data_IF_381901706974
#
_entry.id   IF_381901706974
#
_cell.length_a   1.000
_cell.length_b   1.000
_cell.length_c   1.000
_cell.angle_alpha   90.00
_cell.angle_beta   90.00
_cell.angle_gamma   90.00
#
_symmetry.space_group_name_H-M   'P 1'
#
loop_
_entity.id
_entity.type
_entity.pdbx_description
1 polymer ?
#
# COMPACT_ATOMS: atom_id res chain seq x y z
N UNK A 1 -14.91 22.51 9.63
CA UNK A 1 -15.26 21.58 8.51
C UNK A 1 -14.84 20.49 8.52
N UNK A 2 -14.83 19.35 8.50
CA UNK A 2 -14.06 18.10 8.18
C UNK A 2 -13.69 18.05 6.73
N UNK A 3 -12.37 18.12 6.77
CA UNK A 3 -11.97 18.09 5.26
C UNK A 3 -12.22 16.61 4.76
N UNK A 4 -12.95 16.13 3.87
CA UNK A 4 -12.82 14.81 3.38
C UNK A 4 -11.71 15.03 2.08
N UNK A 5 -10.76 14.09 2.76
CA UNK A 5 -9.09 13.42 2.17
C UNK A 5 -9.99 12.15 2.12
N UNK A 6 -9.80 11.47 1.18
CA UNK A 6 -10.06 9.77 0.46
C UNK A 6 -10.70 8.91 1.31
N UNK A 7 -12.00 9.51 1.79
CA UNK A 7 -13.13 8.92 1.66
C UNK A 7 -13.14 7.65 3.66
N UNK A 8 -11.61 8.64 4.14
CA UNK A 8 -11.64 8.05 5.27
C UNK A 8 -12.59 8.97 6.22
N UNK A 9 -13.50 9.13 7.21
CA UNK A 9 -14.15 10.21 7.81
C UNK A 9 -13.47 10.01 9.67
N UNK A 10 -12.94 11.67 10.12
CA UNK A 10 -12.22 11.01 11.38
C UNK A 10 -13.44 12.03 12.14
N UNK A 11 -13.05 12.10 13.43
CA UNK A 11 -14.24 13.02 14.14
C UNK A 11 -12.58 13.77 14.87
N UNK A 12 -12.93 15.36 14.58
CA UNK A 12 -11.76 15.58 15.45
C UNK A 12 -11.35 16.90 16.67
N UNK A 13 -13.35 16.69 16.97
CA UNK A 13 -13.80 17.74 18.40
C UNK A 13 -14.36 16.48 19.15
N UNK A 14 -14.32 17.11 20.51
CA UNK A 14 -14.89 16.44 21.34
C UNK A 14 -16.74 16.10 21.78
N UNK A 15 -16.62 17.46 21.19
CA UNK A 15 -18.29 17.63 20.93
C UNK A 15 -18.91 16.23 20.11
N UNK A 16 -18.32 17.07 18.88
CA UNK A 16 -18.61 15.41 17.91
C UNK A 16 -18.61 14.43 18.84
N UNK A 17 -17.77 13.76 19.10
CA UNK A 17 -17.52 12.77 19.67
C UNK A 17 -18.16 12.47 20.74
N UNK A 18 -18.98 13.20 21.39
CA UNK A 18 -20.08 13.28 22.09
C UNK A 18 -21.31 12.77 22.06
N UNK A 19 -21.62 13.99 20.59
CA UNK A 19 -22.72 13.63 19.83
C UNK A 19 -22.75 12.25 19.41
N UNK A 20 -21.53 11.33 18.80
CA UNK A 20 -21.17 10.32 18.14
C UNK A 20 -21.97 9.06 18.84
N UNK A 21 -21.38 9.24 19.99
CA UNK A 21 -21.63 8.29 21.48
C UNK A 21 -23.18 8.19 21.70
N UNK A 22 -23.55 9.43 21.94
CA UNK A 22 -25.00 9.42 22.85
C UNK A 22 -25.88 8.87 21.08
N UNK A 23 -25.46 9.24 19.56
CA UNK A 23 -26.50 8.74 18.90
C UNK A 23 -26.18 7.26 18.31
N UNK A 24 -24.98 6.87 18.80
CA UNK A 24 -25.29 5.15 18.74
C UNK A 24 -25.77 4.64 19.89
N UNK A 25 -25.66 5.09 21.31
CA UNK A 25 -26.24 4.32 22.37
C UNK A 25 -28.16 4.28 21.81
N UNK A 26 -28.36 5.31 21.44
CA UNK A 26 -29.83 5.64 21.24
C UNK A 26 -30.06 4.74 20.07
N UNK A 27 -29.67 4.51 18.97
CA UNK A 27 -29.37 3.68 17.84
C UNK A 27 -29.70 2.10 17.97
N UNK A 28 -29.11 1.83 18.86
CA UNK A 28 -28.67 0.39 19.33
C UNK A 28 -29.65 0.16 20.67
N UNK A 29 -30.05 0.76 21.20
CA UNK A 29 -31.33 0.51 22.54
C UNK A 29 -32.50 0.70 21.41
N UNK A 30 -32.34 1.38 20.98
CA UNK A 30 -33.99 1.25 19.14
C UNK A 30 -34.17 0.03 18.83
N UNK A 31 -32.86 -0.47 18.79
CA UNK A 31 -32.69 -1.47 17.73
C UNK A 31 -32.91 -2.85 18.39
N UNK A 32 -32.42 -2.77 19.68
CA UNK A 32 -32.28 -4.65 20.20
C UNK A 32 -33.81 -5.00 20.70
N UNK A 33 -35.04 -3.90 20.31
CA UNK A 33 -35.91 -4.30 20.97
C UNK A 33 -37.00 -4.16 19.60
N UNK A 34 -36.38 -3.78 18.70
CA UNK A 34 -37.69 -3.53 17.51
C UNK A 34 -37.73 -4.67 16.56
N UNK A 35 -38.73 -5.06 16.67
CA UNK A 35 -39.27 -6.09 15.84
C UNK A 35 -39.64 -5.37 14.15
N UNK A 36 -39.45 -4.08 14.04
CA UNK A 36 -40.02 -3.30 13.02
C UNK A 36 -38.99 -3.69 11.51
N UNK A 37 -40.18 -3.97 10.71
CA UNK A 37 -39.80 -3.83 9.38
C UNK A 37 -38.52 -2.99 8.65
N UNK A 38 -38.94 -1.33 8.83
CA UNK A 38 -39.08 -0.13 8.56
C UNK A 38 -38.81 0.38 9.90
N UNK A 39 -37.61 1.33 9.91
CA UNK A 39 -37.95 2.41 11.16
C UNK A 39 -37.93 3.77 10.35
N UNK A 40 -38.61 4.83 11.18
CA UNK A 40 -39.06 6.30 10.53
C UNK A 40 -37.81 7.26 11.12
N UNK A 41 -37.02 7.98 10.26
CA UNK A 41 -36.40 9.27 11.06
C UNK A 41 -37.73 10.11 10.82
N UNK A 42 -37.94 11.20 12.09
CA UNK A 42 -38.75 12.31 12.34
C UNK A 42 -37.88 13.54 12.88
N UNK A 43 -37.87 14.54 11.87
CA UNK A 43 -37.25 16.05 12.88
C UNK A 43 -37.91 16.05 14.20
N UNK A 44 -37.17 16.84 14.63
CA UNK A 44 -37.91 16.84 15.87
C UNK A 44 -38.41 18.50 16.30
N UNK A 45 -39.59 18.78 16.83
CA UNK A 45 -39.93 19.94 16.88
C UNK A 45 -41.32 20.37 15.67
N UNK A 46 -41.31 19.61 14.78
CA UNK A 46 -41.77 20.07 13.58
C UNK A 46 -43.62 19.76 13.80
N UNK A 47 -44.32 20.43 14.72
CA UNK A 47 -45.91 20.21 14.48
C UNK A 47 -46.22 19.86 12.97
N UNK A 48 -46.52 18.38 12.62
CA UNK A 48 -46.77 18.01 11.33
C UNK A 48 -46.97 19.25 10.14
N UNK A 49 -46.27 20.14 9.33
CA UNK A 49 -46.25 20.14 8.43
C UNK A 49 -47.16 18.97 7.28
N UNK A 50 -48.38 18.77 6.45
CA UNK A 50 -48.58 17.70 6.03
C UNK A 50 -47.86 17.26 4.39
N UNK A 51 -46.52 17.58 4.37
CA UNK A 51 -45.36 17.35 3.67
C UNK A 51 -44.04 17.36 4.51
N UNK A 52 -43.65 16.80 5.32
CA UNK A 52 -42.54 16.66 5.57
C UNK A 52 -41.78 14.92 5.48
N UNK A 53 -40.50 15.17 4.60
CA UNK A 53 -40.42 13.60 4.20
C UNK A 53 -39.88 12.73 5.69
N UNK A 54 -40.91 11.49 5.71
CA UNK A 54 -40.28 10.74 6.13
C UNK A 54 -39.17 9.72 5.71
N UNK A 55 -38.44 9.77 6.37
CA UNK A 55 -36.88 8.64 6.14
C UNK A 55 -37.26 7.49 6.43
N UNK A 56 -37.90 6.32 5.96
CA UNK A 56 -37.72 5.11 6.28
C UNK A 56 -36.65 4.38 5.69
N UNK A 57 -35.98 3.52 6.68
CA UNK A 57 -34.42 2.80 6.68
C UNK A 57 -34.83 1.27 7.39
N UNK A 58 -34.40 0.00 6.98
CA UNK A 58 -34.42 -0.79 7.40
C UNK A 58 -33.42 -0.99 8.52
N UNK A 59 -33.33 -1.96 9.75
CA UNK A 59 -32.87 -2.18 10.88
C UNK A 59 -31.40 -2.52 10.37
N UNK A 60 -31.09 -2.89 9.67
CA UNK A 60 -29.42 -3.50 9.51
C UNK A 60 -28.67 -2.32 9.00
N UNK A 61 -29.59 -1.29 8.19
CA UNK A 61 -28.80 -0.15 7.91
C UNK A 61 -28.83 0.83 8.70
N UNK A 62 -29.28 1.07 9.91
CA UNK A 62 -29.16 1.70 11.27
C UNK A 62 -28.63 1.18 12.07
N UNK A 63 -28.42 -0.70 12.43
CA UNK A 63 -27.26 -1.48 12.94
C UNK A 63 -26.10 -1.15 12.33
N UNK A 64 -25.51 -1.17 11.32
CA UNK A 64 -24.47 -0.67 10.27
C UNK A 64 -23.88 1.31 10.75
N UNK A 65 -25.13 1.80 10.52
CA UNK A 65 -24.63 3.42 10.84
C UNK A 65 -24.10 3.02 12.86
N UNK A 66 -24.80 2.78 13.46
CA UNK A 66 -24.26 2.52 15.03
C UNK A 66 -22.85 2.37 15.05
N UNK A 67 -22.50 0.77 14.09
CA UNK A 67 -21.20 0.55 14.74
C UNK A 67 -20.38 1.52 14.12
N UNK A 68 -20.85 2.31 12.87
CA UNK A 68 -19.89 3.55 12.29
C UNK A 68 -19.50 4.39 13.59
N UNK A 69 -20.61 5.13 14.10
CA UNK A 69 -20.63 5.85 15.09
C UNK A 69 -19.65 5.38 16.82
N UNK A 70 -19.64 4.31 16.78
CA UNK A 70 -19.03 3.03 17.75
C UNK A 70 -17.82 3.47 17.55
N UNK A 71 -17.18 3.04 15.99
CA UNK A 71 -16.03 3.22 15.91
C UNK A 71 -15.32 4.71 15.81
N UNK A 72 -16.18 5.67 15.38
CA UNK A 72 -15.95 6.83 15.20
C UNK A 72 -15.93 7.65 16.51
N UNK A 73 -16.51 7.51 17.83
CA UNK A 73 -16.89 7.48 18.78
C UNK A 73 -15.24 7.07 19.65
N UNK A 74 -14.36 6.37 19.02
CA UNK A 74 -13.57 5.56 19.66
C UNK A 74 -12.13 6.69 19.06
N UNK A 75 -12.18 7.66 18.10
CA UNK A 75 -11.22 8.19 17.32
C UNK A 75 -10.81 7.37 16.37
N UNK A 76 -11.15 5.91 15.67
CA UNK A 76 -11.00 5.23 14.64
C UNK A 76 -11.45 6.13 13.31
N UNK A 77 -10.52 5.95 12.39
CA UNK A 77 -10.24 5.96 10.82
C UNK A 77 -11.93 5.27 10.59
N UNK A 78 -12.79 5.08 9.58
CA UNK A 78 -13.41 4.50 9.10
C UNK A 78 -13.90 4.96 7.63
N UNK A 79 -13.58 3.99 6.94
CA UNK A 79 -14.11 3.77 5.20
C UNK A 79 -15.27 2.55 4.94
N UNK A 80 -15.82 3.17 4.22
CA UNK A 80 -17.16 2.19 3.51
C UNK A 80 -16.51 1.56 2.39
N UNK A 81 -16.25 0.21 2.21
CA UNK A 81 -15.77 0.04 1.09
C UNK A 81 -16.85 -0.79 0.47
N UNK A 82 -17.84 -0.73 -0.79
CA UNK A 82 -18.88 -1.22 -1.44
C UNK A 82 -18.06 -2.54 -1.61
N UNK A 83 -18.39 -3.68 -1.44
CA UNK A 83 -18.46 -5.35 -1.86
C UNK A 83 -17.93 -5.63 -3.15
N UNK A 84 -18.39 -4.74 -4.20
CA UNK A 84 -18.21 -5.14 -5.37
C UNK A 84 -17.65 -3.99 -6.14
N UNK A 85 -16.74 -3.07 -5.83
CA UNK A 85 -15.70 -1.71 -5.64
C UNK A 85 -14.96 -2.70 -7.22
N UNK A 86 -15.61 -2.72 -8.07
CA UNK A 86 -14.66 -2.76 -9.38
C UNK A 86 -13.11 -2.08 -9.29
N UNK A 87 -12.16 -2.01 -8.44
CA UNK A 87 -11.23 -1.27 -8.23
C UNK A 87 -9.72 -1.29 -9.68
N UNK A 88 -9.21 -0.46 -10.50
CA UNK A 88 -8.00 -0.51 -10.80
C UNK A 88 -6.83 -1.22 -10.60
N UNK A 89 -6.41 -1.35 -11.75
CA UNK A 89 -4.80 -2.22 -11.33
C UNK A 89 -3.93 -1.03 -9.96
N UNK A 90 -4.12 0.26 -10.56
CA UNK A 90 -3.29 1.11 -9.76
C UNK A 90 -3.84 1.20 -8.32
N UNK A 91 -4.85 1.31 -7.81
CA UNK A 91 -5.89 1.48 -6.57
C UNK A 91 -5.14 -0.13 -6.18
N UNK A 92 -5.71 -1.14 -7.13
CA UNK A 92 -5.17 -2.07 -6.19
C UNK A 92 -4.26 -2.37 -5.70
N UNK A 93 -2.80 -2.34 -6.84
CA UNK A 93 -1.57 -2.25 -5.98
C UNK A 93 -0.94 -1.02 -4.92
N UNK A 94 -1.26 -0.13 -5.01
CA UNK A 94 -1.63 0.99 -3.78
C UNK A 94 -2.37 0.19 -2.58
N UNK A 95 -3.42 -0.30 -2.60
CA UNK A 95 -4.13 -1.23 -1.31
C UNK A 95 -3.18 -2.26 -0.72
N UNK A 96 -2.80 -2.74 -1.92
CA UNK A 96 -2.04 -4.11 -1.68
C UNK A 96 -0.49 -3.81 -1.31
N UNK A 97 0.41 -2.48 -1.57
CA UNK A 97 1.18 -1.73 -1.31
C UNK A 97 2.67 -3.11 -2.47
N UNK A 98 1.92 -3.07 -3.34
CA UNK A 98 3.09 -3.71 -4.31
C UNK A 98 3.28 -2.29 -5.10
N UNK A 99 4.21 -2.81 -6.33
CA UNK A 99 4.37 -2.21 -7.64
C UNK A 99 3.25 -2.48 -8.73
N UNK A 100 2.44 -1.43 -9.58
CA UNK A 100 1.69 -2.62 -10.74
C UNK A 100 2.05 -3.34 -11.29
N UNK A 101 3.35 -3.25 -12.05
CA UNK A 101 3.42 -4.33 -12.91
C UNK A 101 3.44 -5.09 -11.88
N UNK A 102 3.80 -5.76 -10.90
CA UNK A 102 4.01 -6.97 -9.68
C UNK A 102 3.08 -7.18 -9.71
N UNK A 103 1.62 -6.57 -9.89
CA UNK A 103 0.23 -6.65 -9.40
C UNK A 103 -0.42 -7.26 -10.84
N UNK A 104 0.27 -6.80 -11.93
CA UNK A 104 -0.45 -6.86 -13.17
C UNK A 104 0.44 -8.39 -13.52
N UNK A 105 1.58 -9.00 -13.30
CA UNK A 105 2.08 -10.13 -13.72
C UNK A 105 1.21 -11.40 -12.72
N UNK A 106 0.90 -11.04 -11.76
CA UNK A 106 0.26 -11.57 -10.86
C UNK A 106 -1.01 -12.22 -11.30
N UNK A 107 -2.11 -11.05 -12.01
CA UNK A 107 -3.31 -10.99 -12.77
C UNK A 107 -2.86 -11.90 -13.90
N UNK A 108 -1.89 -11.97 -14.81
CA UNK A 108 -1.14 -12.72 -15.89
C UNK A 108 -1.39 -13.31 -15.97
N UNK A 109 -0.38 -14.12 -14.74
CA UNK A 109 -0.27 -15.78 -14.41
C UNK A 109 -1.35 -16.68 -13.69
N UNK A 110 -2.60 -15.52 -13.30
CA UNK A 110 -4.11 -16.19 -13.23
C UNK A 110 -4.15 -16.75 -11.59
N UNK A 111 -2.87 -15.62 -11.18
CA UNK A 111 -2.94 -15.79 -9.32
C UNK A 111 -3.74 -15.08 -8.59
N UNK A 112 -4.47 -14.35 -9.39
CA UNK A 112 -5.71 -13.06 -8.63
C UNK A 112 -6.11 -13.05 -9.81
N UNK A 113 -7.92 -13.13 -9.41
CA UNK A 113 -9.06 -12.95 -10.82
C UNK A 113 -8.82 -11.70 -10.55
N UNK A 114 -9.23 -11.30 -11.97
CA UNK A 114 -9.62 -9.95 -12.92
C UNK A 114 -10.54 -10.23 -14.37
N UNK A 115 -11.44 -8.44 -14.26
CA UNK A 115 -12.22 -8.81 -15.60
C UNK A 115 -11.74 -7.45 -16.53
N UNK A 116 -11.79 -7.56 -17.70
CA UNK A 116 -11.29 -6.57 -18.62
C UNK A 116 -12.23 -5.96 -18.73
N UNK A 117 -12.61 -4.15 -18.48
CA UNK A 117 -13.30 -3.71 -19.09
C UNK A 117 -12.56 -2.88 -19.99
N UNK A 118 -13.66 -3.14 -21.39
CA UNK A 118 -12.65 -2.68 -22.70
C UNK A 118 -11.19 -2.73 -22.53
N UNK A 119 -10.34 -2.06 -22.89
CA UNK A 119 -8.65 -1.97 -22.20
C UNK A 119 -8.36 -2.65 -21.12
N UNK A 120 -8.96 -1.90 -20.02
CA UNK A 120 -8.44 -1.97 -18.72
C UNK A 120 -8.60 -3.51 -17.84
N UNK A 121 -7.79 -3.59 -16.98
CA UNK A 121 -7.71 -4.64 -16.03
C UNK A 121 -8.99 -3.93 -14.68
N UNK A 122 -9.74 -4.83 -14.58
CA UNK A 122 -10.33 -4.46 -13.06
C UNK A 122 -10.82 -5.38 -11.96
N UNK A 123 -10.22 -5.58 -10.80
CA UNK A 123 -10.08 -6.34 -9.72
C UNK A 123 -11.52 -6.24 -8.93
N UNK A 124 -11.93 -7.42 -8.67
CA UNK A 124 -12.78 -7.02 -7.22
C UNK A 124 -12.33 -7.54 -6.17
N UNK A 125 -12.82 -6.10 -5.62
CA UNK A 125 -11.81 -6.68 -3.57
C UNK A 125 -12.69 -7.19 -2.95
N UNK A 126 -11.81 -8.64 -3.15
CA UNK A 126 -12.87 -10.37 -3.00
C UNK A 126 -11.12 -9.86 -1.88
N UNK A 127 -11.90 -9.88 -0.40
CA UNK A 127 -11.17 -10.18 1.06
C UNK A 127 -9.98 -11.28 0.33
N UNK A 128 -8.60 -11.42 0.43
CA UNK A 128 -7.76 -12.53 0.16
C UNK A 128 -7.13 -12.77 1.80
N UNK A 129 -7.62 -13.77 2.09
CA UNK A 129 -7.90 -14.49 3.71
C UNK A 129 -6.50 -14.62 3.82
N UNK A 130 -5.44 -14.88 2.82
CA UNK A 130 -4.03 -15.42 2.95
C UNK A 130 -2.85 -14.02 3.34
N UNK A 131 -3.69 -12.59 3.00
CA UNK A 131 -3.00 -11.58 3.42
C UNK A 131 -4.28 -10.72 3.89
N UNK A 132 -4.49 -10.62 5.08
CA UNK A 132 -5.00 -9.45 6.02
C UNK A 132 -4.12 -8.14 5.80
N UNK A 133 -4.82 -6.88 5.29
CA UNK A 133 -4.59 -6.01 5.04
C UNK A 133 -3.73 -5.41 6.25
N UNK A 134 -4.18 -5.76 7.51
CA UNK A 134 -3.77 -5.41 8.80
C UNK A 134 -2.07 -5.82 8.92
N UNK A 135 -2.08 -7.00 8.31
CA UNK A 135 -0.25 -7.36 8.24
C UNK A 135 0.40 -7.50 7.49
N UNK A 136 -0.67 -6.04 6.04
CA UNK A 136 0.38 -5.19 4.93
C UNK A 136 0.75 -4.12 5.59
N UNK A 137 -0.33 -3.64 6.11
CA UNK A 137 0.23 -2.50 6.60
C UNK A 137 1.12 -2.44 7.81
N UNK A 138 1.19 -3.55 8.70
CA UNK A 138 1.92 -3.69 10.04
C UNK A 138 3.67 -3.77 9.28
N UNK A 139 3.73 -4.60 7.69
CA UNK A 139 4.66 -4.88 7.30
C UNK A 139 5.41 -3.70 6.70
N UNK A 140 4.50 -2.65 5.99
CA UNK A 140 4.58 -1.21 5.24
C UNK A 140 5.70 -0.86 6.47
N UNK A 141 4.37 -0.58 7.66
CA UNK A 141 5.35 0.42 8.41
C UNK A 141 6.75 -0.43 8.98
N UNK A 142 6.70 -1.37 9.48
CA UNK A 142 8.21 -2.09 9.97
C UNK A 142 9.25 -1.44 8.64
N UNK A 143 8.80 -1.68 7.21
CA UNK A 143 9.58 -1.38 6.07
C UNK A 143 10.22 0.53 6.41
N UNK A 144 8.75 1.28 6.71
CA UNK A 144 9.44 2.76 6.56
C UNK A 144 10.32 2.74 7.88
N UNK A 145 10.27 1.93 9.23
CA UNK A 145 10.49 2.14 10.21
C UNK A 145 12.05 1.79 9.96
N UNK A 146 12.70 0.84 9.07
CA UNK A 146 13.93 0.08 9.43
C UNK A 146 14.68 0.71 8.69
N UNK A 147 14.77 1.85 8.02
CA UNK A 147 15.98 2.84 7.42
C UNK A 147 15.31 4.28 7.38
N UNK A 148 15.64 5.39 8.51
CA UNK A 148 15.52 6.78 8.53
C UNK A 148 15.39 6.96 7.17
N UNK A 149 14.36 7.81 6.82
CA UNK A 149 13.94 8.90 5.53
C UNK A 149 14.03 7.99 4.17
N UNK A 150 13.78 6.43 4.45
CA UNK A 150 13.43 5.68 3.47
C UNK A 150 12.35 6.00 2.72
N UNK A 151 11.13 6.55 3.27
CA UNK A 151 9.76 7.09 3.13
C UNK A 151 10.02 8.60 2.34
N UNK A 152 10.41 8.15 1.10
CA UNK A 152 9.50 9.75 0.40
C UNK A 152 8.81 10.03 0.04
N UNK A 153 8.29 11.34 1.07
CA UNK A 153 6.93 12.03 0.39
C UNK A 153 7.03 13.28 -0.77
N UNK A 154 6.16 13.75 -0.75
CA UNK A 154 6.22 14.90 -2.11
C UNK A 154 6.80 15.42 -3.16
N UNK A 155 6.95 13.96 -3.78
CA UNK A 155 7.84 13.97 -5.03
C UNK A 155 6.59 14.26 -6.10
N UNK A 156 5.40 13.81 -6.20
CA UNK A 156 4.29 13.80 -7.14
C UNK A 156 4.23 15.17 -7.72
N UNK A 157 4.59 16.25 -7.20
CA UNK A 157 4.36 17.74 -7.68
C UNK A 157 5.46 17.58 -8.54
N UNK A 158 6.93 17.08 -8.65
CA UNK A 158 8.07 16.83 -9.22
C UNK A 158 7.39 16.16 -10.85
N UNK A 159 6.86 15.28 -11.11
CA UNK A 159 6.58 13.97 -11.79
C UNK A 159 6.34 14.97 -13.23
N UNK A 160 4.98 15.97 -13.25
CA UNK A 160 4.77 16.35 -14.56
C UNK A 160 6.10 17.00 -14.81
N UNK A 161 7.17 17.75 -14.01
CA UNK A 161 8.44 18.17 -15.00
C UNK A 161 9.22 17.53 -15.48
N UNK A 162 9.24 16.07 -15.12
CA UNK A 162 10.62 15.12 -15.57
C UNK A 162 10.17 14.53 -16.64
N UNK A 163 10.66 14.25 -17.73
CA UNK A 163 11.22 13.62 -18.81
C UNK A 163 11.58 12.82 -19.25
N UNK A 164 11.46 11.18 -19.33
CA UNK A 164 12.17 10.43 -19.33
C UNK A 164 11.36 9.27 -20.55
N UNK A 165 11.91 8.26 -20.75
CA UNK A 165 11.32 7.50 -22.23
C UNK A 165 10.16 6.71 -21.51
N UNK A 166 10.02 6.52 -20.41
CA UNK A 166 8.97 5.51 -20.19
C UNK A 166 7.83 6.95 -18.60
N UNK A 167 6.85 7.26 -19.16
CA UNK A 167 6.13 8.24 -18.41
C UNK A 167 5.76 7.32 -16.88
N UNK A 168 5.86 6.43 -16.80
CA UNK A 168 5.79 5.59 -15.42
C UNK A 168 6.53 5.64 -14.60
N UNK A 169 8.02 6.00 -15.28
CA UNK A 169 9.19 5.61 -14.79
C UNK A 169 9.63 6.86 -13.85
N UNK A 170 8.88 7.96 -13.62
CA UNK A 170 8.93 9.65 -13.53
C UNK A 170 8.97 9.69 -12.25
N UNK A 171 8.07 8.79 -11.30
CA UNK A 171 7.87 9.06 -9.99
C UNK A 171 9.14 8.62 -9.42
N UNK A 172 9.60 7.44 -9.64
CA UNK A 172 11.46 7.15 -9.57
C UNK A 172 12.37 8.07 -9.57
N UNK A 173 12.50 8.70 -10.38
CA UNK A 173 13.31 9.51 -10.65
C UNK A 173 12.69 11.26 -9.70
N UNK A 174 11.60 11.36 -9.64
CA UNK A 174 11.28 12.09 -8.59
C UNK A 174 11.54 12.23 -6.99
N UNK A 175 10.91 10.36 -6.74
CA UNK A 175 11.36 10.07 -5.60
C UNK A 175 13.11 10.60 -5.21
N UNK A 176 13.59 10.08 -6.26
CA UNK A 176 15.29 9.94 -6.48
C UNK A 176 15.76 11.56 -5.72
N UNK A 177 15.04 12.38 -6.38
CA UNK A 177 15.51 13.75 -6.74
C UNK A 177 15.04 14.34 -4.97
N UNK A 178 13.70 14.07 -4.74
CA UNK A 178 13.28 14.71 -3.49
C UNK A 178 14.05 13.94 -2.16
N UNK A 179 14.68 12.58 -2.80
CA UNK A 179 14.94 11.90 -1.54
C UNK A 179 16.40 12.23 -1.77
N UNK A 180 16.96 13.12 -2.75
CA UNK A 180 18.68 13.27 -2.40
C UNK A 180 19.55 12.15 -2.52
N UNK A 181 18.92 11.07 -3.47
CA UNK A 181 19.74 9.69 -3.64
C UNK A 181 20.86 10.20 -4.70
N UNK A 182 22.23 9.82 -4.43
CA UNK A 182 23.05 9.61 -5.20
C UNK A 182 23.10 8.38 -6.38
N UNK A 183 22.00 7.89 -6.05
CA UNK A 183 22.05 6.83 -7.16
C UNK A 183 20.77 6.16 -7.68
N UNK A 184 20.56 5.95 -8.54
CA UNK A 184 19.14 4.96 -8.90
C UNK A 184 19.61 3.48 -9.35
N UNK A 185 19.55 2.48 -8.50
CA UNK A 185 20.02 0.94 -8.82
C UNK A 185 18.98 0.47 -9.52
N UNK A 186 18.68 0.19 -10.95
CA UNK A 186 17.78 -0.96 -11.71
C UNK A 186 18.56 -1.35 -12.80
N UNK A 187 17.94 -2.88 -13.13
CA UNK A 187 17.59 -3.48 -14.26
C UNK A 187 17.65 -2.59 -15.23
N UNK A 188 17.13 -1.79 -15.43
CA UNK A 188 16.10 -0.93 -16.13
C UNK A 188 17.22 0.04 -16.92
N UNK A 189 18.17 -0.15 -16.97
CA UNK A 189 19.51 1.38 -17.58
C UNK A 189 18.92 2.53 -18.50
N UNK A 190 17.86 2.00 -19.51
CA UNK A 190 17.40 2.11 -20.66
C UNK A 190 16.43 3.52 -20.14
N UNK A 191 15.93 3.19 -19.27
CA UNK A 191 14.80 4.20 -18.31
C UNK A 191 14.90 4.80 -18.19
N UNK A 192 16.35 4.83 -17.87
CA UNK A 192 16.43 6.28 -17.12
C UNK A 192 17.98 6.90 -17.84
N UNK A 193 18.12 7.09 -19.03
CA UNK A 193 19.12 7.87 -19.70
C UNK A 193 19.95 8.79 -19.23
N UNK A 194 21.35 9.16 -19.23
CA UNK A 194 21.80 10.12 -18.72
C UNK A 194 21.41 11.18 -19.08
N UNK A 195 21.04 11.91 -20.25
CA UNK A 195 20.44 13.37 -20.89
C UNK A 195 18.84 13.25 -19.80
N UNK A 196 17.90 12.61 -18.93
CA UNK A 196 16.83 12.64 -18.44
C UNK A 196 17.39 12.72 -17.16
N UNK A 197 18.09 12.19 -16.45
CA UNK A 197 18.79 12.37 -15.20
C UNK A 197 19.86 13.08 -14.89
N UNK A 198 19.72 14.53 -14.43
CA UNK A 198 20.99 14.83 -13.97
C UNK A 198 21.25 14.92 -12.56
N UNK A 199 22.43 15.01 -12.06
CA UNK A 199 23.33 14.60 -10.77
C UNK A 199 23.20 13.29 -10.51
N UNK A 200 22.19 12.52 -10.80
CA UNK A 200 22.04 10.99 -9.81
C UNK A 200 22.53 9.82 -10.84
N UNK A 201 23.15 9.37 -10.48
CA UNK A 201 23.78 8.66 -11.19
C UNK A 201 23.25 6.91 -10.99
N UNK A 202 22.89 6.36 -12.81
CA UNK A 202 22.05 5.30 -12.45
C UNK A 202 23.25 3.61 -12.71
N UNK A 203 22.85 3.13 -11.79
CA UNK A 203 23.97 1.50 -11.87
C UNK A 203 22.93 0.08 -12.25
N UNK A 204 23.78 -0.13 -12.55
CA UNK A 204 23.09 -2.06 -12.73
C UNK A 204 23.37 -2.54 -10.83
N UNK A 205 22.31 -3.32 -10.78
CA UNK A 205 22.51 -3.86 -9.55
C UNK A 205 23.95 -4.98 -9.19
N UNK A 206 24.33 -5.32 -10.16
CA UNK A 206 25.49 -6.28 -10.26
C UNK A 206 26.76 -5.66 -10.02
N UNK A 207 27.01 -4.28 -10.81
CA UNK A 207 27.71 -3.22 -10.55
C UNK A 207 27.82 -2.76 -9.06
N UNK A 208 26.26 -2.13 -8.30
CA UNK A 208 26.47 -1.58 -7.66
C UNK A 208 27.29 -2.64 -6.40
N UNK A 209 26.73 -3.65 -6.54
CA UNK A 209 27.65 -4.62 -5.42
C UNK A 209 28.58 -5.09 -5.61
N UNK A 210 28.98 -4.93 -6.83
CA UNK A 210 30.70 -5.06 -6.65
C UNK A 210 31.44 -4.17 -6.39
N UNK A 211 30.67 -2.70 -6.57
CA UNK A 211 31.46 -1.93 -6.04
C UNK A 211 31.38 -1.50 -4.31
N UNK A 212 30.03 -2.20 -3.78
CA UNK A 212 30.24 -2.52 -1.95
C UNK A 212 31.36 -3.18 -2.16
N UNK A 213 31.15 -4.31 -2.46
CA UNK A 213 32.25 -5.46 -2.03
C UNK A 213 33.30 -5.16 -1.93
N UNK A 214 34.38 -4.24 -3.28
CA UNK A 214 35.58 -3.42 -3.38
C UNK A 214 35.41 -2.32 -1.91
N UNK A 215 34.68 -1.70 -1.84
CA UNK A 215 34.49 -0.79 -0.89
C UNK A 215 34.76 -1.20 0.61
N UNK A 216 34.20 -2.36 1.15
CA UNK A 216 34.09 -2.81 2.34
C UNK A 216 33.82 -4.42 2.12
N UNK A 217 34.52 -5.60 1.73
CA UNK A 217 34.96 -6.97 1.70
C UNK A 217 34.20 -6.97 2.83
N UNK A 218 34.54 -7.22 4.36
CA UNK A 218 34.42 -7.80 5.00
C UNK A 218 32.89 -7.43 5.45
N UNK A 219 32.44 -6.27 5.50
CA UNK A 219 31.25 -5.65 6.34
C UNK A 219 30.11 -6.13 5.09
N UNK A 220 30.59 -6.25 3.52
CA UNK A 220 30.05 -6.95 2.44
C UNK A 220 29.55 -8.64 3.42
N UNK A 221 30.51 -9.70 2.94
CA UNK A 221 30.56 -10.81 3.26
C UNK A 221 29.88 -11.05 4.49
N UNK A 222 29.82 -10.26 5.37
CA UNK A 222 29.22 -10.39 7.01
C UNK A 222 27.44 -10.12 6.47
N UNK A 223 27.28 -9.17 5.69
CA UNK A 223 25.58 -8.90 5.59
C UNK A 223 25.06 -9.50 4.53
N UNK A 224 26.02 -10.18 3.85
CA UNK A 224 24.97 -11.51 2.49
C UNK A 224 25.03 -12.51 3.33
N UNK A 225 25.73 -12.99 4.88
CA UNK A 225 25.83 -13.89 5.50
C UNK A 225 24.44 -13.69 6.76
N UNK A 226 24.23 -13.00 6.74
CA UNK A 226 23.15 -12.76 7.80
C UNK A 226 21.76 -12.40 6.69
N UNK A 227 21.89 -11.95 5.55
CA UNK A 227 20.73 -12.34 5.09
C UNK A 227 20.45 -13.48 4.32
N UNK A 228 21.37 -14.70 4.20
CA UNK A 228 21.25 -16.15 4.01
C UNK A 228 20.55 -16.45 5.40
N UNK A 229 20.64 -16.40 6.17
CA UNK A 229 20.77 -17.27 7.65
C UNK A 229 19.15 -16.26 8.08
N UNK A 230 18.84 -15.43 7.42
CA UNK A 230 17.43 -15.50 7.92
C UNK A 230 16.27 -16.18 6.68
N UNK A 231 17.19 -16.45 5.55
CA UNK A 231 15.84 -17.21 4.77
C UNK A 231 15.58 -18.64 5.71
N UNK A 232 14.34 -18.56 5.86
CA UNK A 232 14.05 -19.69 6.76
C UNK A 232 13.08 -20.94 6.17
N UNK A 233 12.28 -20.28 5.14
CA UNK A 233 11.30 -20.67 4.48
C UNK A 233 11.27 -20.17 2.61
N UNK A 234 11.70 -21.16 2.05
CA UNK A 234 13.19 -22.29 2.86
C UNK A 234 14.07 -21.92 3.19
N UNK A 235 15.08 -22.36 3.66
CA UNK A 235 16.48 -22.00 3.84
C UNK A 235 17.46 -22.46 2.50
N UNK A 236 18.40 -21.19 2.73
CA UNK A 236 19.26 -21.74 1.24
C UNK A 236 20.63 -21.61 1.89
N UNK A 237 20.92 -22.85 1.12
CA UNK A 237 22.67 -22.84 0.96
C UNK A 237 23.76 -21.91 0.63
N UNK A 238 24.90 -21.78 0.64
CA UNK A 238 25.88 -20.79 -0.03
C UNK A 238 25.60 -20.70 -1.57
N UNK A 239 25.66 -21.79 -1.56
CA UNK A 239 25.53 -22.37 -3.24
C UNK A 239 24.13 -22.18 -3.63
N UNK A 240 23.18 -22.22 -3.40
CA UNK A 240 21.93 -21.84 -3.74
C UNK A 240 21.36 -20.69 -4.04
N UNK A 241 22.17 -19.68 -2.89
CA UNK A 241 21.76 -18.30 -2.80
C UNK A 241 22.62 -17.95 -4.02
N UNK A 242 24.37 -17.82 -4.34
CA UNK A 242 24.59 -17.51 -5.84
C UNK A 242 24.08 -18.05 -6.53
N UNK A 243 24.11 -19.29 -6.97
CA UNK A 243 22.98 -19.70 -8.07
C UNK A 243 21.85 -19.00 -8.71
N UNK A 244 21.07 -18.19 -7.03
CA UNK A 244 19.80 -17.58 -7.49
C UNK A 244 20.27 -16.11 -7.88
N UNK A 245 21.64 -15.56 -7.33
CA UNK A 245 21.75 -14.57 -7.94
C UNK A 245 21.89 -14.32 -9.03
N UNK A 246 22.87 -15.39 -9.79
CA UNK A 246 23.17 -15.09 -11.11
C UNK A 246 22.29 -15.28 -12.30
N UNK A 247 21.09 -16.15 -11.49
CA UNK A 247 19.86 -16.61 -12.73
C UNK A 247 19.15 -15.25 -12.64
N UNK A 248 18.92 -14.06 -11.63
CA UNK A 248 18.67 -12.69 -11.76
C UNK A 248 19.52 -12.37 -11.67
N UNK A 249 20.32 -12.34 -12.68
CA UNK A 249 21.26 -11.06 -13.21
C UNK A 249 22.35 -10.51 -12.52
N UNK A 250 22.94 -11.09 -11.53
CA UNK A 250 24.18 -10.87 -11.13
C UNK A 250 25.58 -11.58 -11.00
N UNK A 251 25.66 -12.00 -12.27
CA UNK A 251 26.81 -13.08 -12.53
C UNK A 251 28.04 -12.60 -11.63
N UNK A 252 28.66 -10.89 -11.90
CA UNK A 252 29.81 -10.57 -11.26
C UNK A 252 29.84 -10.44 -9.97
N UNK A 253 28.58 -10.07 -9.08
CA UNK A 253 28.17 -10.74 -7.81
C UNK A 253 28.62 -12.44 -7.02
N UNK A 254 27.65 -12.87 -7.86
CA UNK A 254 27.72 -14.65 -8.19
C UNK A 254 29.21 -14.95 -7.94
N UNK A 255 30.08 -14.23 -8.83
CA UNK A 255 31.41 -15.04 -8.86
C UNK A 255 31.99 -14.45 -8.00
N UNK A 256 32.08 -13.38 -7.47
CA UNK A 256 32.82 -12.72 -6.09
C UNK A 256 32.60 -13.96 -4.80
N UNK A 257 31.23 -14.14 -4.86
CA UNK A 257 30.33 -14.96 -3.77
C UNK A 257 30.86 -16.65 -3.73
N UNK A 258 31.35 -16.77 -4.99
CA UNK A 258 31.93 -18.31 -5.11
C UNK A 258 32.98 -18.78 -4.44
N UNK A 259 33.83 -17.29 -4.67
CA UNK A 259 35.04 -17.05 -3.88
C UNK A 259 35.26 -16.87 -2.25
N UNK A 260 34.28 -17.10 -2.44
CA UNK A 260 34.15 -16.56 -0.54
C UNK A 260 33.10 -17.73 -0.07
N UNK A 261 32.28 -18.25 -0.63
CA UNK A 261 31.41 -19.46 -0.29
C UNK A 261 31.22 -20.15 1.12
N UNK A 262 32.54 -19.99 1.43
CA UNK A 262 32.74 -20.55 2.89
C UNK A 262 32.53 -19.35 4.35
N UNK A 263 32.52 -18.34 3.57
CA UNK A 263 32.08 -17.23 4.86
C UNK A 263 30.52 -16.40 4.65
N UNK A 264 29.79 -16.84 3.77
CA UNK A 264 28.59 -16.49 3.34
C UNK A 264 27.99 -17.61 4.07
#
# INVERSE_FOLDING_TARGET
>A
MSSLSNGEMILDNEHDLDLAKAAQRCLVTALDHSKAINIAIIEDGVERIEDSPVLRLPPKALRMFAELLGAMAQGKAVSLVPRDLEISTQEAAMMLNVSRPHLVRMLEEGKIMFQKVGTHRRLRFANRPDLPLASLQKTATMMNQAIDGCLVQNFEELIPALTLPDPDDRHVLAAAIIGHADAIITFNLKDFPANGVRDIEVLHPDDFLLAQYELNKIKFLKSVKKMRERLRKPPKSAEELILTLEKQGLPQTAEILRAAAELI
#
